data_IF_417473547986
#
_entry.id   IF_417473547986
#
_cell.length_a   1.000
_cell.length_b   1.000
_cell.length_c   1.000
_cell.angle_alpha   90.00
_cell.angle_beta   90.00
_cell.angle_gamma   90.00
#
_symmetry.space_group_name_H-M   'P 1'
#
loop_
_entity.id
_entity.type
_entity.pdbx_description
1 polymer ?
#
# COMPACT_ATOMS: atom_id res chain seq x y z
N UNK A 1 10.05 11.42 -3.97
CA UNK A 1 10.02 12.30 -2.80
C UNK A 1 11.35 13.30 -2.63
N UNK A 2 11.85 14.53 -2.77
CA UNK A 2 12.23 15.02 -3.40
C UNK A 2 14.03 14.84 -2.00
N UNK A 3 15.18 13.94 -2.93
CA UNK A 3 16.76 13.92 -1.98
C UNK A 3 17.11 15.15 -1.56
N UNK A 4 17.10 16.24 -1.62
CA UNK A 4 17.46 17.39 -1.31
C UNK A 4 17.01 17.49 0.29
N UNK A 5 15.71 16.89 0.34
CA UNK A 5 14.73 16.92 1.51
C UNK A 5 14.89 15.70 2.26
N UNK A 6 14.71 14.55 1.84
CA UNK A 6 14.48 13.01 2.57
C UNK A 6 15.96 12.45 2.14
N UNK A 7 17.09 12.75 2.08
CA UNK A 7 18.09 11.84 2.02
C UNK A 7 18.51 11.07 2.76
N UNK A 8 19.82 10.21 2.79
CA UNK A 8 20.39 9.35 3.45
C UNK A 8 20.69 9.33 5.12
N UNK A 9 20.46 10.88 5.56
CA UNK A 9 20.48 11.03 6.90
C UNK A 9 19.21 11.72 7.43
N UNK A 10 17.75 11.71 6.80
CA UNK A 10 16.78 12.59 7.25
C UNK A 10 16.14 11.17 8.21
N UNK A 11 15.74 11.60 9.52
CA UNK A 11 15.10 11.12 10.34
C UNK A 11 13.52 10.69 10.16
N UNK A 12 13.12 9.46 9.59
CA UNK A 12 11.45 9.26 9.81
C UNK A 12 11.69 8.97 10.92
N UNK A 13 10.16 9.03 11.47
CA UNK A 13 9.28 9.14 12.51
C UNK A 13 9.88 7.74 13.10
N UNK A 14 10.49 7.93 14.40
CA UNK A 14 10.55 6.41 14.97
C UNK A 14 9.53 5.64 15.33
N UNK A 15 9.79 4.13 14.84
CA UNK A 15 8.58 2.82 14.98
C UNK A 15 7.70 3.15 16.17
N UNK A 16 8.39 3.65 17.43
CA UNK A 16 7.56 3.58 18.68
C UNK A 16 6.43 4.77 18.55
N UNK A 17 6.77 6.25 17.82
CA UNK A 17 5.69 7.00 17.40
C UNK A 17 4.33 6.74 16.62
N UNK A 18 4.91 5.34 15.49
CA UNK A 18 3.75 4.99 14.63
C UNK A 18 2.90 3.90 15.50
N UNK A 19 1.76 4.46 15.31
CA UNK A 19 0.24 3.87 15.73
C UNK A 19 0.80 2.28 15.23
N UNK A 20 -0.08 1.40 16.65
CA UNK A 20 0.03 0.14 16.27
C UNK A 20 -0.90 -0.31 15.41
N UNK A 21 -1.17 -1.68 15.10
CA UNK A 21 -2.24 -2.37 14.28
C UNK A 21 -3.46 -2.21 14.73
N UNK A 22 -3.22 -2.03 16.12
CA UNK A 22 -4.28 -2.34 16.96
C UNK A 22 -5.26 -0.77 17.09
N UNK A 23 -4.20 -0.25 17.12
CA UNK A 23 -4.81 1.66 17.49
C UNK A 23 -4.96 1.79 15.99
N UNK A 24 -4.69 1.72 15.02
CA UNK A 24 -5.63 1.59 13.37
C UNK A 24 -6.64 0.88 13.99
N UNK A 25 -6.75 -0.28 13.58
CA UNK A 25 -8.08 -0.99 13.74
C UNK A 25 -8.92 -0.60 14.86
N UNK A 26 -8.85 -0.18 16.34
CA UNK A 26 -9.74 0.83 16.83
C UNK A 26 -10.02 1.94 16.85
N UNK A 27 -9.73 2.68 16.01
CA UNK A 27 -9.68 4.27 15.72
C UNK A 27 -10.61 3.96 14.06
N UNK A 28 -10.68 2.81 13.42
CA UNK A 28 -11.85 2.61 12.27
C UNK A 28 -12.73 1.98 12.56
N UNK A 29 -12.66 1.42 13.72
CA UNK A 29 -14.13 0.74 14.16
C UNK A 29 -14.66 1.62 15.01
N UNK A 30 -14.31 2.73 15.73
CA UNK A 30 -14.82 3.98 16.42
C UNK A 30 -15.76 4.81 14.89
N UNK A 31 -15.05 4.97 14.19
CA UNK A 31 -15.35 5.77 12.79
C UNK A 31 -16.34 4.95 11.88
N UNK A 32 -16.28 4.03 11.92
CA UNK A 32 -17.36 2.75 11.71
C UNK A 32 -18.79 2.99 12.69
N UNK A 33 -18.73 3.02 13.47
CA UNK A 33 -19.97 3.36 14.32
C UNK A 33 -20.54 4.90 13.91
N UNK A 34 -19.78 5.72 13.11
CA UNK A 34 -20.51 7.39 12.31
C UNK A 34 -20.57 6.85 11.12
N UNK A 35 -20.71 6.27 10.82
CA UNK A 35 -21.10 5.40 8.90
C UNK A 35 -19.98 5.62 8.24
N UNK A 36 -18.48 5.59 8.57
CA UNK A 36 -17.79 4.98 7.56
C UNK A 36 -17.51 3.92 7.44
N UNK A 37 -17.67 3.79 5.83
CA UNK A 37 -17.72 2.90 4.98
C UNK A 37 -15.95 2.06 4.35
N UNK A 38 -15.69 3.57 3.76
CA UNK A 38 -14.54 3.11 3.20
C UNK A 38 -13.19 3.02 3.78
N UNK A 39 -11.98 2.24 3.58
CA UNK A 39 -10.38 2.78 4.25
C UNK A 39 -9.73 2.67 3.22
N UNK A 40 -9.00 3.66 2.76
CA UNK A 40 -7.53 4.22 2.22
C UNK A 40 -6.37 3.99 2.67
N UNK A 41 -5.33 2.45 2.80
CA UNK A 41 -4.25 2.73 2.99
C UNK A 41 -3.11 3.18 1.92
N UNK A 42 -1.97 4.31 3.14
CA UNK A 42 -1.52 4.64 2.33
C UNK A 42 -0.50 5.05 3.48
N UNK A 43 0.58 6.12 2.83
CA UNK A 43 1.69 6.45 3.38
C UNK A 43 3.08 6.99 2.66
N UNK A 44 4.28 6.79 3.07
CA UNK A 44 4.74 7.04 1.69
C UNK A 44 4.40 5.69 1.09
N UNK A 45 5.54 5.07 0.69
CA UNK A 45 4.85 3.42 0.53
C UNK A 45 4.33 2.35 1.59
N UNK A 46 3.04 2.35 2.19
CA UNK A 46 2.58 1.20 2.40
C UNK A 46 3.13 -0.56 2.65
N UNK A 47 3.65 -0.35 1.26
CA UNK A 47 4.02 -2.08 1.42
C UNK A 47 5.51 -2.09 2.07
N UNK A 48 6.06 -1.39 2.51
CA UNK A 48 7.21 -1.30 3.91
C UNK A 48 6.38 -1.78 4.79
N UNK A 49 5.38 -1.03 5.24
CA UNK A 49 5.03 -1.77 6.34
C UNK A 49 4.74 -3.08 6.56
N UNK A 50 6.06 -3.38 7.82
CA UNK A 50 5.57 -4.75 8.67
C UNK A 50 4.16 -4.96 8.98
N UNK A 51 3.90 -6.46 8.63
CA UNK A 51 2.49 -6.94 8.92
C UNK A 51 1.56 -6.09 8.62
N UNK A 52 1.64 -5.45 6.85
CA UNK A 52 0.23 -5.16 6.58
C UNK A 52 -0.88 -5.83 6.36
N UNK A 53 -0.80 -7.15 5.79
CA UNK A 53 -1.76 -7.70 5.48
C UNK A 53 -2.39 -8.19 6.94
N UNK A 54 -1.99 -8.48 8.10
CA UNK A 54 -2.36 -8.64 9.25
C UNK A 54 -3.58 -7.30 9.11
N UNK A 55 -3.07 -5.80 8.90
CA UNK A 55 -3.56 -5.18 9.01
C UNK A 55 -5.17 -4.85 8.43
N UNK A 56 -4.89 -5.41 7.42
CA UNK A 56 -5.94 -5.25 6.46
C UNK A 56 -6.78 -6.31 6.73
N UNK A 57 -6.29 -7.81 7.11
CA UNK A 57 -7.30 -8.63 7.82
C UNK A 57 -8.11 -8.14 9.01
N UNK A 58 -7.53 -7.20 9.81
CA UNK A 58 -7.92 -6.60 11.17
C UNK A 58 -8.79 -5.16 10.56
N UNK A 59 -9.20 -4.71 9.40
CA UNK A 59 -9.40 -3.88 9.22
C UNK A 59 -11.16 -4.34 8.77
N UNK A 60 -10.39 -5.59 7.88
CA UNK A 60 -11.90 -6.43 7.20
C UNK A 60 -12.64 -6.79 8.27
N UNK A 61 -12.69 -7.06 9.04
CA UNK A 61 -13.15 -8.14 10.34
C UNK A 61 -14.04 -6.86 11.16
N UNK A 62 -14.01 -5.62 10.88
CA UNK A 62 -14.56 -3.89 11.69
C UNK A 62 -16.11 -4.65 10.73
N UNK A 63 -17.02 -4.91 11.20
CA UNK A 63 -18.60 -4.35 11.14
C UNK A 63 -18.62 -2.75 10.57
N UNK A 64 -19.34 -2.73 9.27
CA UNK A 64 -19.23 -1.41 8.46
C UNK A 64 -18.82 -1.07 7.59
N UNK A 65 -17.14 -1.82 7.78
CA UNK A 65 -16.13 -1.09 6.23
C UNK A 65 -16.49 -2.44 5.29
N UNK A 66 -16.80 -1.93 4.14
CA UNK A 66 -17.34 -2.94 3.10
C UNK A 66 -16.02 -2.68 2.27
N UNK A 67 -15.03 -1.25 1.96
CA UNK A 67 -14.37 -1.50 1.04
C UNK A 67 -13.05 -1.13 1.37
N UNK A 68 -11.98 -1.97 1.48
CA UNK A 68 -10.56 -1.21 1.81
C UNK A 68 -9.70 -1.40 0.88
N UNK A 69 -9.01 -0.06 0.74
CA UNK A 69 -8.29 0.07 -1.14
C UNK A 69 -6.91 0.38 0.01
N UNK A 70 -5.87 0.33 -1.32
CA UNK A 70 -4.29 0.38 -1.11
C UNK A 70 -4.28 1.78 -1.98
N UNK A 71 -3.15 2.08 -1.92
CA UNK A 71 -2.51 3.14 -2.95
C UNK A 71 -0.76 2.80 -2.97
N UNK A 72 -0.27 2.58 -3.93
CA UNK A 72 1.33 1.80 -3.49
C UNK A 72 1.68 2.76 -4.78
N UNK A 73 3.53 2.61 -5.11
CA UNK A 73 4.24 2.39 -6.47
C UNK A 73 4.42 0.83 -7.16
N UNK A 74 3.58 0.25 -6.25
CA UNK A 74 3.76 -1.48 -6.93
C UNK A 74 5.82 -2.14 -6.84
N UNK A 75 5.84 -1.37 -6.20
CA UNK A 75 8.06 -1.42 -6.67
C UNK A 75 8.11 -2.87 -6.00
N UNK A 76 7.02 -3.08 -5.03
CA UNK A 76 7.53 -4.34 -4.43
C UNK A 76 5.88 -5.65 -4.20
N UNK A 77 5.51 -5.29 -5.37
CA UNK A 77 3.94 -5.99 -5.83
C UNK A 77 4.21 -7.17 -6.31
N UNK A 78 5.01 -8.15 -5.74
CA UNK A 78 5.24 -9.80 -6.19
C UNK A 78 3.80 -10.12 -6.32
N UNK A 79 3.73 -11.33 -7.59
CA UNK A 79 2.30 -12.30 -7.37
C UNK A 79 1.89 -12.88 -5.94
N UNK A 80 3.32 -12.88 -4.93
CA UNK A 80 2.67 -13.79 -3.91
C UNK A 80 2.07 -12.63 -2.97
N UNK A 81 2.61 -11.03 -2.68
CA UNK A 81 1.95 -9.71 -2.44
C UNK A 81 0.70 -10.07 -2.33
N UNK A 82 0.47 -9.99 -4.07
CA UNK A 82 -0.79 -9.48 -4.35
C UNK A 82 -1.66 -10.41 -3.87
N UNK A 83 -1.76 -11.80 -3.80
CA UNK A 83 -2.34 -12.93 -3.37
C UNK A 83 -2.53 -13.28 -1.98
N UNK A 84 -1.24 -12.23 -1.39
CA UNK A 84 -1.59 -12.36 0.10
C UNK A 84 -2.84 -11.24 0.32
N UNK A 85 -2.16 -9.58 0.00
CA UNK A 85 -2.98 -8.45 0.02
C UNK A 85 -4.57 -8.82 -0.51
N UNK A 86 -4.96 -9.56 -1.45
CA UNK A 86 -6.22 -10.08 -1.91
C UNK A 86 -6.74 -10.97 -0.78
N UNK A 87 -5.98 -12.04 -0.18
CA UNK A 87 -6.50 -13.23 0.49
C UNK A 87 -6.79 -12.34 1.81
N UNK A 88 -5.72 -10.99 2.18
CA UNK A 88 -6.18 -10.74 3.74
C UNK A 88 -7.69 -10.09 3.78
N UNK A 89 -8.48 -9.62 2.57
CA UNK A 89 -9.28 -8.62 2.51
C UNK A 89 -8.97 -7.55 1.53
N UNK A 90 -7.98 -7.23 0.68
CA UNK A 90 -7.89 -5.64 -0.24
C UNK A 90 -8.99 -5.82 -1.40
N UNK A 91 -9.53 -5.11 -1.58
CA UNK A 91 -11.05 -4.63 -2.51
C UNK A 91 -10.27 -4.04 -4.01
N UNK A 92 -8.84 -3.31 -3.57
CA UNK A 92 -8.56 -2.61 -4.81
C UNK A 92 -7.22 -2.01 -4.41
N UNK A 93 -6.49 -1.84 -5.58
CA UNK A 93 -5.28 -1.60 -5.47
C UNK A 93 -5.38 0.05 -6.50
N UNK A 94 -5.01 1.27 -5.99
CA UNK A 94 -4.69 2.06 -7.05
C UNK A 94 -2.94 2.31 -7.23
N UNK A 95 -2.56 2.50 -8.37
CA UNK A 95 -1.14 2.33 -8.80
C UNK A 95 -0.75 3.43 -9.08
N UNK A 96 0.43 4.30 -8.48
CA UNK A 96 1.04 5.79 -8.73
C UNK A 96 2.52 5.09 -9.93
N UNK A 97 1.71 5.88 -11.39
CA UNK A 97 2.75 5.54 -12.27
C UNK A 97 2.96 7.29 -12.70
N UNK A 98 4.24 7.86 -12.72
CA UNK A 98 4.62 9.03 -13.12
C UNK A 98 4.68 8.96 -14.43
N UNK A 99 5.16 8.51 -15.10
CA UNK A 99 5.40 8.21 -16.61
C UNK A 99 5.51 6.63 -17.23
N UNK A 100 5.39 6.06 -18.05
CA UNK A 100 5.51 5.28 -18.91
C UNK A 100 7.08 5.20 -19.92
N UNK A 101 7.64 6.17 -20.18
CA UNK A 101 8.90 6.22 -20.83
C UNK A 101 9.77 5.82 -19.50
N UNK A 102 10.57 5.49 -19.77
CA UNK A 102 12.00 4.83 -18.65
C UNK A 102 12.83 6.43 -18.68
N UNK A 103 12.91 7.32 -19.53
CA UNK A 103 13.78 8.09 -19.07
C UNK A 103 12.93 9.71 -18.24
N UNK A 104 11.70 9.75 -18.64
CA UNK A 104 10.41 10.34 -17.80
C UNK A 104 10.37 9.96 -16.60
N UNK A 105 10.06 8.51 -15.80
CA UNK A 105 10.12 8.31 -15.26
C UNK A 105 11.15 8.37 -13.48
N UNK A 106 12.50 8.41 -14.47
CA UNK A 106 13.25 8.42 -13.80
C UNK A 106 13.50 9.49 -13.16
N UNK A 107 13.74 10.92 -14.14
CA UNK A 107 13.83 11.73 -14.09
C UNK A 107 12.73 12.84 -12.54
N UNK A 108 11.57 11.88 -13.26
CA UNK A 108 10.45 12.20 -12.01
C UNK A 108 10.34 11.53 -10.36
N UNK A 109 10.70 10.46 -10.02
CA UNK A 109 10.75 9.64 -9.17
C UNK A 109 12.29 10.08 -8.19
N UNK A 110 13.11 10.42 -8.92
CA UNK A 110 14.47 10.80 -8.11
C UNK A 110 15.50 9.33 -7.70
N UNK A 111 14.65 8.25 -7.77
CA UNK A 111 15.28 6.96 -7.64
C UNK A 111 15.96 6.29 -8.77
N UNK A 112 16.84 5.32 -8.58
CA UNK A 112 16.76 4.68 -10.11
C UNK A 112 16.09 3.10 -9.84
N UNK A 113 15.23 3.36 -10.38
CA UNK A 113 14.07 2.04 -10.32
C UNK A 113 13.56 2.07 -11.43
N UNK A 114 13.62 0.88 -12.51
CA UNK A 114 12.99 0.79 -13.44
C UNK A 114 11.28 0.97 -13.69
N UNK A 115 11.21 1.43 -14.59
CA UNK A 115 9.42 1.21 -14.94
C UNK A 115 8.84 0.27 -15.17
N UNK A 116 10.18 -0.67 -15.73
CA UNK A 116 9.39 -1.72 -16.14
C UNK A 116 8.75 -2.81 -14.84
N UNK A 117 9.81 -2.65 -13.90
CA UNK A 117 9.38 -2.89 -12.38
C UNK A 117 8.30 -2.74 -12.00
N UNK A 118 7.64 -1.16 -12.30
CA UNK A 118 6.20 -1.16 -11.98
C UNK A 118 5.84 -1.52 -12.81
N UNK A 119 5.47 -1.99 -13.96
CA UNK A 119 4.85 -2.47 -15.01
C UNK A 119 4.67 -4.27 -15.13
N UNK A 120 5.65 -4.83 -14.20
CA UNK A 120 5.40 -6.04 -13.65
C UNK A 120 4.64 -6.00 -12.38
N UNK A 121 4.91 -5.05 -11.56
CA UNK A 121 3.71 -5.08 -10.47
C UNK A 121 2.30 -4.66 -10.43
N UNK A 122 2.07 -4.25 -11.76
CA UNK A 122 0.75 -3.72 -12.23
C UNK A 122 0.00 -5.37 -12.69
N UNK A 123 0.88 -5.70 -13.37
CA UNK A 123 0.74 -6.97 -14.05
C UNK A 123 0.49 -8.16 -13.42
N UNK A 124 1.03 -8.39 -12.24
CA UNK A 124 1.16 -9.35 -10.91
C UNK A 124 -0.30 -9.16 -9.87
N UNK A 125 -0.79 -7.67 -10.42
CA UNK A 125 -2.11 -7.60 -9.48
C UNK A 125 -3.30 -7.80 -10.22
N UNK A 126 -2.38 -7.93 -11.64
CA UNK A 126 -4.60 -8.20 -12.19
C UNK A 126 -4.63 -9.85 -12.78
N UNK A 127 -3.40 -10.69 -12.26
CA UNK A 127 -3.19 -12.66 -12.63
C UNK A 127 -4.51 -12.66 -11.56
N UNK A 128 -6.05 -13.51 -11.94
CA UNK A 128 -7.00 -13.65 -11.93
C UNK A 128 -6.78 -14.94 -10.51
N UNK A 129 -6.48 -15.49 -9.82
CA UNK A 129 -6.91 -16.91 -8.90
C UNK A 129 -7.08 -17.99 -9.69
N UNK A 130 -6.56 -19.13 -10.31
CA UNK A 130 -6.85 -20.47 -10.27
C UNK A 130 -7.39 -20.58 -9.11
N UNK A 131 -8.76 -20.49 -8.85
CA UNK A 131 -9.80 -21.50 -7.85
C UNK A 131 -8.95 -23.30 -8.14
N UNK A 132 -8.27 -23.67 -7.37
CA UNK A 132 -8.06 -25.41 -7.02
C UNK A 132 -9.65 -25.49 -6.15
#
# INVERSE_FOLDING_TARGET
MPREIFGPGYKFVPRNDLLKLEEIARITRLFSGHGVRKVRITGGEPMIRRNLERLIEMLRGIDGITDISMTTNASMLTVKRAEALRAAGLNRINISLDAIDEETFQRVNDVDFPVAKVLEGIDNAHVPVSMR
#
